data_IF_462652435330
#
_entry.id   IF_462652435330
#
_cell.length_a   1.000
_cell.length_b   1.000
_cell.length_c   1.000
_cell.angle_alpha   90.00
_cell.angle_beta   90.00
_cell.angle_gamma   90.00
#
_symmetry.space_group_name_H-M   'P 1'
#
loop_
_entity.id
_entity.type
_entity.pdbx_description
1 polymer ?
#
# COMPACT_ATOMS: atom_id res chain seq x y z
N UNK A 1 34.80 14.26 11.15
CA UNK A 1 33.28 13.98 11.67
C UNK A 1 32.57 12.83 11.34
N UNK A 2 32.13 11.68 12.38
CA UNK A 2 31.88 10.57 12.19
C UNK A 2 30.46 10.43 12.24
N UNK A 3 29.68 9.94 10.81
CA UNK A 3 27.99 9.75 11.24
C UNK A 3 27.82 8.46 11.88
N UNK A 4 26.55 8.80 12.83
CA UNK A 4 25.97 7.40 13.17
C UNK A 4 25.37 6.95 12.44
N UNK A 5 25.54 5.55 11.97
CA UNK A 5 25.35 4.70 11.00
C UNK A 5 24.03 3.42 11.67
N UNK A 6 22.95 3.50 11.93
CA UNK A 6 22.27 2.55 12.98
C UNK A 6 21.51 1.60 11.27
N UNK A 7 21.10 0.40 11.76
CA UNK A 7 20.47 -0.24 11.04
C UNK A 7 18.79 -0.12 11.80
N UNK A 8 17.57 0.42 11.30
CA UNK A 8 16.54 0.67 11.99
C UNK A 8 15.37 -0.46 12.03
N UNK A 9 15.33 -1.17 11.11
CA UNK A 9 14.64 -2.33 10.61
C UNK A 9 15.44 -3.29 9.51
N UNK A 10 15.21 -4.29 10.14
CA UNK A 10 15.19 -5.72 9.00
C UNK A 10 14.02 -6.20 9.09
N UNK A 11 13.46 -6.78 7.70
CA UNK A 11 12.54 -7.54 7.15
C UNK A 11 13.19 -8.38 5.79
N UNK A 12 12.71 -9.71 6.12
CA UNK A 12 12.96 -10.72 5.30
C UNK A 12 11.69 -11.27 4.80
N UNK A 13 11.68 -11.25 3.36
CA UNK A 13 10.55 -12.58 2.54
C UNK A 13 10.57 -13.78 2.55
N UNK A 14 10.57 -15.03 3.11
CA UNK A 14 10.70 -16.27 2.57
C UNK A 14 9.60 -17.13 1.30
N UNK A 15 10.24 -16.50 0.33
CA UNK A 15 9.65 -16.95 -1.12
C UNK A 15 9.86 -18.38 -1.17
N UNK A 16 9.54 -19.38 -1.27
CA UNK A 16 9.50 -20.94 -1.82
C UNK A 16 9.44 -21.70 -3.14
N UNK A 17 8.38 -20.83 -3.39
CA UNK A 17 7.41 -21.39 -4.69
C UNK A 17 6.96 -20.43 -5.81
N UNK A 18 7.75 -19.04 -5.51
CA UNK A 18 7.31 -17.96 -6.16
C UNK A 18 8.41 -17.44 -6.63
N UNK A 19 8.45 -16.02 -7.62
CA UNK A 19 9.14 -15.78 -7.54
C UNK A 19 9.45 -14.23 -7.12
N UNK A 20 10.56 -13.37 -6.99
CA UNK A 20 10.94 -11.89 -6.31
C UNK A 20 11.41 -10.91 -7.15
N UNK A 21 10.44 -10.06 -7.26
CA UNK A 21 10.77 -8.67 -7.81
C UNK A 21 11.25 -7.27 -7.27
N UNK A 22 12.31 -6.58 -7.61
CA UNK A 22 12.35 -5.54 -6.56
C UNK A 22 12.39 -4.24 -7.36
N UNK A 23 12.37 -3.39 -6.45
CA UNK A 23 12.49 -1.94 -7.38
C UNK A 23 13.43 -0.73 -6.39
N UNK A 24 13.77 -0.17 -6.29
CA UNK A 24 14.75 0.93 -5.63
C UNK A 24 14.23 2.46 -6.90
N UNK A 25 13.35 2.82 -5.78
CA UNK A 25 13.25 4.71 -6.35
C UNK A 25 14.53 5.39 -5.98
N UNK A 26 14.82 6.42 -6.73
CA UNK A 26 16.01 7.20 -6.50
C UNK A 26 17.00 6.30 -6.55
N UNK A 27 17.59 5.03 -6.90
CA UNK A 27 18.77 4.77 -6.47
C UNK A 27 20.02 4.96 -6.63
N UNK A 28 20.75 5.07 -5.59
CA UNK A 28 22.13 5.44 -5.31
C UNK A 28 23.37 4.73 -6.06
N UNK A 29 23.26 3.15 -5.64
CA UNK A 29 23.72 1.94 -6.35
C UNK A 29 22.94 0.73 -6.74
N UNK A 30 22.96 -0.33 -7.42
CA UNK A 30 22.71 -1.72 -7.25
C UNK A 30 21.52 -1.79 -6.25
N UNK A 31 22.08 -1.61 -5.28
CA UNK A 31 21.52 -1.96 -3.82
C UNK A 31 21.21 -1.15 -2.56
N UNK A 32 21.10 -0.09 -3.10
CA UNK A 32 20.03 1.40 -2.19
C UNK A 32 19.80 2.29 -3.16
N UNK A 33 19.09 2.62 -2.27
CA UNK A 33 17.74 4.06 -3.01
C UNK A 33 16.86 4.29 -1.70
N UNK A 34 16.27 5.70 -1.99
CA UNK A 34 15.54 6.15 -1.01
C UNK A 34 14.28 5.86 -0.75
N UNK A 35 13.41 4.23 -1.48
CA UNK A 35 12.68 3.81 -1.25
C UNK A 35 12.69 2.54 -1.79
N UNK A 36 12.81 1.41 -1.17
CA UNK A 36 12.85 0.11 -1.77
C UNK A 36 11.46 -0.98 -1.86
N UNK A 37 11.27 -1.90 -2.34
CA UNK A 37 10.46 -2.44 -2.72
C UNK A 37 10.50 -3.77 -3.14
N UNK A 38 10.01 -4.66 -2.10
CA UNK A 38 10.34 -6.39 -2.45
C UNK A 38 8.80 -7.17 -2.96
N UNK A 39 8.76 -7.65 -3.68
CA UNK A 39 7.62 -8.36 -4.62
C UNK A 39 7.82 -9.83 -4.31
N UNK A 40 6.93 -10.35 -3.61
CA UNK A 40 6.52 -11.79 -3.91
C UNK A 40 5.69 -12.11 -4.76
N UNK A 41 5.40 -13.04 -5.78
CA UNK A 41 4.64 -13.58 -6.54
C UNK A 41 4.86 -14.89 -7.32
N UNK A 42 3.76 -15.28 -7.81
CA UNK A 42 3.70 -16.20 -8.43
C UNK A 42 2.92 -16.40 -10.03
N UNK A 43 3.65 -17.10 -11.14
CA UNK A 43 2.88 -16.94 -12.56
C UNK A 43 3.08 -18.29 -12.80
N UNK A 44 2.49 -18.88 -13.98
CA UNK A 44 2.66 -19.96 -14.78
C UNK A 44 3.25 -20.23 -15.79
N UNK A 45 3.92 -18.53 -15.72
CA UNK A 45 4.67 -18.14 -17.18
C UNK A 45 5.97 -17.31 -16.59
N UNK A 46 7.20 -17.83 -17.43
CA UNK A 46 7.95 -16.98 -17.24
C UNK A 46 8.17 -16.23 -18.68
N UNK A 47 7.88 -15.19 -19.15
CA UNK A 47 7.46 -13.87 -20.10
C UNK A 47 8.41 -12.97 -19.43
N UNK A 48 9.08 -12.00 -20.47
CA UNK A 48 9.29 -10.67 -20.80
C UNK A 48 7.74 -9.69 -20.08
N UNK A 49 6.84 -10.12 -20.41
CA UNK A 49 4.96 -9.46 -20.25
C UNK A 49 5.11 -9.76 -18.89
N UNK A 50 5.22 -10.83 -18.33
CA UNK A 50 5.60 -11.13 -16.47
C UNK A 50 6.47 -10.27 -15.76
N UNK A 51 7.66 -10.11 -16.33
CA UNK A 51 8.82 -9.23 -15.75
C UNK A 51 8.16 -7.94 -15.74
N UNK A 52 7.61 -7.14 -17.00
CA UNK A 52 7.72 -5.98 -17.14
C UNK A 52 6.33 -5.43 -16.02
N UNK A 53 5.26 -6.08 -15.81
CA UNK A 53 4.01 -6.52 -15.03
C UNK A 53 4.66 -6.23 -13.46
N UNK A 54 5.59 -7.50 -13.19
CA UNK A 54 5.84 -7.10 -11.65
C UNK A 54 6.61 -6.33 -11.24
N UNK A 55 7.55 -5.79 -12.54
CA UNK A 55 8.28 -4.14 -12.18
C UNK A 55 7.52 -3.37 -12.12
N UNK A 56 6.15 -3.00 -12.80
CA UNK A 56 5.37 -1.88 -12.84
C UNK A 56 4.45 -2.06 -11.12
N UNK A 57 3.95 -3.43 -10.63
CA UNK A 57 3.48 -3.60 -9.62
C UNK A 57 4.49 -2.72 -8.56
N UNK A 58 6.10 -3.14 -8.74
CA UNK A 58 6.42 -2.70 -8.02
C UNK A 58 6.96 -1.11 -7.78
N UNK A 59 6.66 -0.82 -8.96
CA UNK A 59 6.65 0.85 -9.09
C UNK A 59 5.65 1.48 -8.63
N UNK A 60 4.40 1.13 -8.41
CA UNK A 60 2.68 1.41 -8.29
C UNK A 60 2.92 1.30 -6.60
N UNK A 61 3.47 0.33 -6.01
CA UNK A 61 3.90 0.03 -4.53
C UNK A 61 4.65 1.22 -4.32
N UNK A 62 5.33 1.31 -4.96
CA UNK A 62 6.66 2.66 -4.14
C UNK A 62 5.89 4.20 -4.12
N UNK A 63 4.74 4.12 -5.20
CA UNK A 63 4.69 5.33 -5.27
C UNK A 63 2.89 5.59 -4.89
N UNK A 64 2.54 4.12 -4.08
CA UNK A 64 1.30 4.83 -3.22
C UNK A 64 1.33 4.07 -2.07
N UNK A 65 2.65 3.38 -1.52
CA UNK A 65 2.81 3.26 -0.37
C UNK A 65 1.51 2.25 0.46
N UNK A 66 0.69 1.20 -0.41
CA UNK A 66 -0.63 0.48 0.29
C UNK A 66 -0.24 0.25 1.56
N UNK A 67 -1.22 0.32 2.27
CA UNK A 67 -1.35 -0.62 3.67
C UNK A 67 -1.37 -1.85 3.78
N UNK A 68 -2.16 -2.07 3.05
CA UNK A 68 -2.80 -3.63 2.61
C UNK A 68 -2.61 -4.24 1.78
N UNK A 69 -2.51 -6.08 1.54
CA UNK A 69 -2.81 -6.19 -0.05
C UNK A 69 -4.58 -6.22 -0.79
N UNK A 70 -5.60 -6.24 0.43
CA UNK A 70 -6.47 -6.33 0.23
C UNK A 70 -7.56 -5.34 1.57
N UNK A 71 -8.94 -5.53 1.06
CA UNK A 71 -9.81 -4.75 2.71
C UNK A 71 -9.81 -5.91 3.71
N UNK A 72 -9.71 -7.17 3.70
CA UNK A 72 -9.74 -8.12 4.22
C UNK A 72 -8.86 -8.37 5.20
N UNK A 73 -7.23 -7.74 4.64
CA UNK A 73 -5.98 -8.20 5.69
C UNK A 73 -5.80 -6.75 6.10
N UNK A 74 -6.31 -5.59 6.48
CA UNK A 74 -6.04 -4.18 6.54
C UNK A 74 -6.54 -4.26 8.19
N UNK A 75 -5.76 -3.44 9.20
CA UNK A 75 -6.51 -3.26 10.15
C UNK A 75 -7.60 -2.74 10.44
N UNK A 76 -8.35 -3.50 11.13
CA UNK A 76 -9.96 -3.05 11.63
C UNK A 76 -9.36 -1.57 12.22
N UNK A 77 -9.01 -1.26 12.74
CA UNK A 77 -8.74 -0.38 13.93
C UNK A 77 -8.24 0.86 13.07
N UNK A 78 -7.85 1.09 12.28
CA UNK A 78 -7.23 1.85 11.18
C UNK A 78 -8.39 2.25 10.96
N UNK A 79 -9.54 1.57 10.01
CA UNK A 79 -11.10 1.56 9.11
C UNK A 79 -11.65 2.52 10.49
N UNK A 80 -11.69 1.66 11.54
CA UNK A 80 -12.90 2.53 12.08
C UNK A 80 -12.09 3.97 13.00
N UNK A 81 -10.81 4.46 13.22
CA UNK A 81 -10.18 5.30 13.49
C UNK A 81 -10.94 6.01 12.29
N UNK A 82 -10.17 5.99 10.78
CA UNK A 82 -10.97 6.85 9.72
C UNK A 82 -12.00 6.97 9.37
N UNK A 83 -12.84 6.34 10.03
CA UNK A 83 -14.39 6.76 10.08
C UNK A 83 -15.34 7.40 11.21
N UNK A 84 -14.44 7.75 12.29
CA UNK A 84 -14.55 8.49 13.56
C UNK A 84 -14.10 9.89 12.92
N UNK A 85 -13.14 9.93 12.17
CA UNK A 85 -12.67 11.16 11.81
C UNK A 85 -13.50 11.65 10.69
N UNK A 86 -13.97 10.76 9.45
CA UNK A 86 -15.09 11.26 8.76
C UNK A 86 -16.61 11.94 9.07
N UNK A 87 -16.81 10.94 10.70
CA UNK A 87 -18.20 11.11 11.24
C UNK A 87 -17.82 13.04 11.89
N UNK A 88 -16.85 12.80 12.66
CA UNK A 88 -16.41 14.06 13.15
C UNK A 88 -16.38 15.11 12.44
N UNK A 89 -15.91 15.32 10.97
CA UNK A 89 -16.23 16.14 10.08
C UNK A 89 -17.32 16.99 9.59
N UNK A 90 -18.40 15.55 10.09
CA UNK A 90 -19.59 15.95 9.83
C UNK A 90 -20.60 16.98 10.46
N UNK A 91 -20.12 16.13 11.87
CA UNK A 91 -20.72 16.76 13.01
C UNK A 91 -22.12 17.83 13.44
N UNK A 92 -21.18 19.02 12.38
CA UNK A 92 -21.82 20.42 11.98
C UNK A 92 -22.32 20.85 10.98
N UNK A 93 -22.26 19.65 10.06
CA UNK A 93 -23.17 19.26 8.82
C UNK A 93 -24.70 19.99 8.86
N UNK A 94 -25.46 19.42 9.76
CA UNK A 94 -26.95 20.14 9.89
C UNK A 94 -27.80 18.89 8.87
N UNK A 95 -26.94 18.09 8.16
CA UNK A 95 -27.66 16.93 7.82
C UNK A 95 -28.37 15.64 8.55
N UNK A 96 -29.18 15.05 8.14
CA UNK A 96 -29.62 13.79 8.94
C UNK A 96 -28.94 12.54 9.11
N UNK A 97 -29.11 11.95 10.21
CA UNK A 97 -27.84 11.11 10.36
C UNK A 97 -27.63 9.81 9.09
N UNK A 98 -28.83 9.45 8.34
CA UNK A 98 -28.76 8.35 7.27
C UNK A 98 -28.12 8.97 6.27
N UNK A 99 -27.61 10.64 6.10
CA UNK A 99 -26.78 11.16 4.86
C UNK A 99 -25.36 10.85 5.35
N UNK A 100 -25.11 11.39 6.80
CA UNK A 100 -24.13 11.07 6.71
C UNK A 100 -23.54 10.06 6.77
N UNK A 101 -24.39 9.06 7.48
CA UNK A 101 -23.28 7.97 6.80
C UNK A 101 -23.23 7.12 5.56
N UNK A 102 -24.45 7.42 4.87
CA UNK A 102 -23.64 7.45 3.34
C UNK A 102 -22.72 8.35 3.17
N UNK A 103 -22.31 9.32 3.48
CA UNK A 103 -21.62 10.08 2.91
C UNK A 103 -19.94 9.72 3.26
N UNK A 104 -20.17 9.04 4.75
CA UNK A 104 -18.83 8.78 5.70
C UNK A 104 -18.91 6.86 4.46
N UNK A 105 -19.44 6.19 4.51
CA UNK A 105 -19.67 5.28 3.13
C UNK A 105 -18.72 5.00 2.17
N UNK A 106 -19.46 6.08 1.62
CA UNK A 106 -18.39 6.26 0.12
C UNK A 106 -17.33 7.26 0.20
N UNK A 107 -16.68 7.68 1.71
CA UNK A 107 -15.16 8.18 1.84
C UNK A 107 -14.67 6.55 2.45
N UNK A 108 -15.05 5.98 2.93
CA UNK A 108 -14.53 4.51 3.34
C UNK A 108 -14.08 4.08 2.40
N UNK A 109 -14.97 3.69 1.00
CA UNK A 109 -15.21 2.82 0.19
C UNK A 109 -13.20 3.69 -0.76
N UNK A 110 -13.58 5.16 -0.26
CA UNK A 110 -12.30 5.44 -1.58
C UNK A 110 -11.09 5.53 -0.48
N UNK A 111 -11.31 5.54 0.97
CA UNK A 111 -10.07 5.24 1.46
C UNK A 111 -9.33 4.07 1.47
N UNK A 112 -10.18 2.65 1.06
CA UNK A 112 -9.93 1.43 0.60
C UNK A 112 -9.17 1.63 -0.87
N UNK A 113 -9.62 2.28 -1.84
CA UNK A 113 -9.04 2.59 -3.02
C UNK A 113 -7.45 3.15 -2.62
N UNK A 114 -6.97 3.98 -1.74
CA UNK A 114 -6.12 4.54 -1.25
C UNK A 114 -5.30 3.86 -1.08
N UNK A 115 -5.31 2.69 0.25
CA UNK A 115 -5.01 1.87 0.97
C UNK A 115 -4.59 0.65 0.71
N UNK A 116 -5.53 0.00 0.04
CA UNK A 116 -5.54 -1.35 -0.36
C UNK A 116 -4.87 -1.65 -1.65
N UNK A 117 -3.90 -2.42 -1.87
CA UNK A 117 -2.79 -2.67 -3.54
C UNK A 117 -3.85 -2.91 -4.14
N UNK A 118 -5.05 -4.07 -4.16
CA UNK A 118 -5.74 -4.91 -5.15
C UNK A 118 -7.40 -3.42 -5.26
N UNK A 119 -7.39 -2.58 -4.44
CA UNK A 119 -8.52 -1.88 -4.46
C UNK A 119 -7.93 -0.82 -5.76
N UNK A 120 -6.45 -0.24 -5.80
CA UNK A 120 -6.12 0.79 -6.47
C UNK A 120 -6.34 0.86 -7.83
N UNK A 121 -6.51 1.57 -8.79
CA UNK A 121 -6.09 1.67 -9.53
C UNK A 121 -5.00 2.05 -10.44
N UNK A 122 -4.81 1.01 -11.20
CA UNK A 122 -3.24 1.16 -12.16
C UNK A 122 -3.21 1.95 -13.40
#
# INVERSE_FOLDING_TARGET
>A
MGENIVIRKLEYINEKSGSLEKYLHNSINQNSGKIGVLLSFKSNHETDKVNDFSKNICMHIAATDPKSMNIESLDKNLVDKERSIYIEQLKSSNKPDEIIEKIVDGKIKKFYQEVCLLEQTL
#
